data_IF_021453951292
#
_entry.id   IF_021453951292
#
_cell.length_a   1.000
_cell.length_b   1.000
_cell.length_c   1.000
_cell.angle_alpha   90.00
_cell.angle_beta   90.00
_cell.angle_gamma   90.00
#
_symmetry.space_group_name_H-M   'P 1'
#
loop_
_entity.id
_entity.type
_entity.pdbx_description
1 polymer ?
#
# COMPACT_ATOMS: atom_id res chain seq x y z
N UNK A 1 -19.95 -8.51 16.42
CA UNK A 1 -19.54 -8.55 15.46
C UNK A 1 -18.23 -9.03 14.75
N UNK A 2 -17.72 -8.79 13.69
CA UNK A 2 -15.89 -8.77 13.35
C UNK A 2 -15.74 -7.30 12.36
N UNK A 3 -14.42 -6.89 12.71
CA UNK A 3 -14.35 -5.47 12.12
C UNK A 3 -13.04 -5.98 11.03
N UNK A 4 -13.48 -5.88 10.08
CA UNK A 4 -12.17 -6.27 8.96
C UNK A 4 -11.54 -5.14 8.42
N UNK A 5 -10.20 -4.44 9.03
CA UNK A 5 -9.41 -3.12 8.22
C UNK A 5 -8.59 -3.42 7.56
N UNK A 6 -8.57 -2.86 6.50
CA UNK A 6 -8.13 -2.94 5.27
C UNK A 6 -6.57 -2.09 5.01
N UNK A 7 -5.39 -2.39 5.25
CA UNK A 7 -4.32 -2.33 4.94
C UNK A 7 -4.32 -1.03 3.09
N UNK A 8 -3.24 -0.23 2.87
CA UNK A 8 -3.48 0.67 2.14
C UNK A 8 -3.35 -0.72 0.82
N UNK A 9 -4.50 -0.42 -0.66
CA UNK A 9 -4.54 -1.23 -1.83
C UNK A 9 -3.38 -1.12 -2.41
N UNK A 10 -2.65 -2.11 -2.94
CA UNK A 10 -1.83 -2.02 -4.24
C UNK A 10 -2.56 -1.38 -5.12
N UNK A 11 -3.45 -1.76 -5.54
CA UNK A 11 -3.97 -0.80 -6.55
C UNK A 11 -3.77 0.55 -6.64
N UNK A 12 -3.55 0.86 -5.59
CA UNK A 12 -3.63 2.64 -5.52
C UNK A 12 -2.13 2.79 -6.21
N UNK A 13 -1.32 2.14 -6.66
CA UNK A 13 -0.15 2.41 -7.24
C UNK A 13 -0.25 2.76 -8.78
N UNK A 14 -1.25 1.87 -9.13
CA UNK A 14 -1.50 1.86 -10.63
C UNK A 14 -2.88 3.37 -10.84
N UNK A 15 -2.87 3.89 -9.84
CA UNK A 15 -3.99 5.09 -9.69
C UNK A 15 -3.22 6.01 -9.33
N UNK A 16 -4.19 6.84 -8.19
CA UNK A 16 -3.64 8.10 -7.07
C UNK A 16 -2.30 7.72 -6.81
N UNK A 17 -1.78 7.02 -6.69
CA UNK A 17 -0.14 6.58 -6.36
C UNK A 17 0.66 6.40 -7.57
N UNK A 18 0.41 6.75 -8.47
CA UNK A 18 1.07 6.20 -9.76
C UNK A 18 2.41 7.05 -10.04
N UNK A 19 3.56 6.50 -9.84
CA UNK A 19 4.91 6.95 -10.18
C UNK A 19 5.17 8.01 -11.47
N UNK A 20 5.21 9.01 -10.93
CA UNK A 20 5.31 10.28 -12.07
C UNK A 20 6.31 10.56 -12.41
N UNK A 21 7.04 10.85 -13.30
CA UNK A 21 8.11 11.50 -14.63
C UNK A 21 8.56 12.63 -13.39
N UNK A 22 10.46 12.80 -12.97
CA UNK A 22 10.56 13.80 -12.62
C UNK A 22 10.82 14.90 -13.26
N UNK A 23 10.55 16.06 -12.85
CA UNK A 23 11.16 17.31 -13.97
C UNK A 23 12.51 17.69 -13.86
N UNK A 24 13.64 16.84 -13.60
CA UNK A 24 14.97 17.01 -13.45
C UNK A 24 15.62 15.65 -13.62
N UNK A 25 15.46 14.95 -14.22
CA UNK A 25 15.74 13.79 -15.27
C UNK A 25 15.02 12.97 -15.58
N UNK A 26 15.82 11.50 -16.24
CA UNK A 26 14.96 10.75 -16.58
C UNK A 26 14.46 9.30 -15.74
N UNK A 27 13.72 10.34 -14.30
CA UNK A 27 13.93 9.00 -13.50
C UNK A 27 12.52 9.50 -13.16
N UNK A 28 11.29 8.33 -12.35
CA UNK A 28 9.89 8.57 -11.69
C UNK A 28 10.18 8.67 -9.81
N UNK A 29 9.20 9.36 -9.73
CA UNK A 29 8.87 9.57 -8.01
C UNK A 29 7.75 9.03 -7.24
N UNK A 30 7.81 8.23 -6.50
CA UNK A 30 6.70 8.02 -5.52
C UNK A 30 6.40 9.10 -4.60
N UNK A 31 5.23 9.62 -4.75
CA UNK A 31 5.30 10.88 -3.82
C UNK A 31 4.02 10.18 -2.55
N UNK A 32 4.69 9.76 -1.40
CA UNK A 32 4.09 9.26 -0.46
C UNK A 32 4.50 9.73 0.75
N UNK A 33 3.77 10.95 1.67
CA UNK A 33 4.47 11.16 2.87
C UNK A 33 4.35 10.32 4.05
N UNK A 34 5.21 9.23 4.20
CA UNK A 34 5.47 8.36 5.28
C UNK A 34 6.76 8.79 5.82
N UNK A 35 7.69 9.20 4.90
CA UNK A 35 9.13 9.81 5.74
C UNK A 35 9.62 7.74 5.79
N UNK A 36 10.17 7.41 6.82
CA UNK A 36 11.07 6.23 7.31
C UNK A 36 10.18 5.12 7.31
N UNK A 37 8.59 5.65 7.75
CA UNK A 37 7.73 4.55 8.52
C UNK A 37 7.44 3.62 7.41
N UNK A 38 7.88 2.13 7.39
CA UNK A 38 6.85 1.37 6.87
C UNK A 38 5.26 1.90 6.53
N UNK A 39 4.71 1.39 5.12
CA UNK A 39 3.71 1.47 5.22
C UNK A 39 3.08 0.05 4.68
N UNK A 40 1.73 -0.05 5.31
CA UNK A 40 1.17 -1.20 5.41
C UNK A 40 -0.06 -1.46 4.16
N UNK A 41 0.15 -2.57 3.26
CA UNK A 41 -0.11 -2.90 2.15
C UNK A 41 -0.87 -4.13 2.23
N UNK A 42 -1.82 -4.25 0.86
CA UNK A 42 -2.71 -5.56 0.24
C UNK A 42 -3.06 -5.25 -1.10
N UNK A 43 -3.35 -6.36 -1.85
CA UNK A 43 -3.84 -6.46 -3.01
C UNK A 43 -5.54 -6.59 -2.50
N UNK A 44 -6.25 -5.68 -2.79
CA UNK A 44 -7.78 -5.61 -2.92
C UNK A 44 -8.30 -7.73 -3.16
N UNK A 45 -7.39 -7.65 -4.45
CA UNK A 45 -8.04 -9.19 -4.77
C UNK A 45 -7.72 -10.15 -3.94
N UNK A 46 -7.26 -10.25 -2.90
CA UNK A 46 -6.74 -11.15 -1.82
C UNK A 46 -7.97 -10.85 -0.75
N UNK A 47 -8.05 -10.04 -0.44
CA UNK A 47 -9.14 -10.02 0.41
C UNK A 47 -10.15 -10.72 0.67
N UNK A 48 -10.67 -10.83 0.02
CA UNK A 48 -12.38 -11.97 -0.07
C UNK A 48 -11.65 -13.20 0.52
N UNK A 49 -10.80 -13.84 -0.36
CA UNK A 49 -9.77 -15.40 0.70
C UNK A 49 -9.95 -14.98 2.41
N UNK A 50 -9.01 -13.70 2.52
CA UNK A 50 -8.51 -13.74 4.51
C UNK A 50 -10.03 -13.83 4.84
N UNK A 51 -11.46 -12.73 4.31
CA UNK A 51 -12.20 -12.48 4.80
C UNK A 51 -13.27 -13.57 5.11
N UNK A 52 -13.03 -14.64 4.22
CA UNK A 52 -13.97 -16.24 3.99
C UNK A 52 -13.47 -17.01 5.14
N UNK A 53 -12.11 -16.58 5.48
CA UNK A 53 -10.98 -17.87 6.15
C UNK A 53 -12.21 -17.35 7.77
N UNK A 54 -11.67 -15.80 8.07
CA UNK A 54 -12.15 -15.11 9.17
C UNK A 54 -13.96 -15.69 9.67
N UNK A 55 -14.77 -15.33 8.31
CA UNK A 55 -16.39 -16.27 8.30
C UNK A 55 -16.13 -17.58 8.85
N UNK A 56 -15.29 -18.50 8.66
CA UNK A 56 -15.77 -19.48 8.88
C UNK A 56 -14.90 -19.83 9.89
N UNK A 57 -13.68 -19.15 11.10
CA UNK A 57 -13.95 -19.52 12.23
C UNK A 57 -14.23 -18.34 12.93
N UNK A 58 -15.93 -18.52 13.23
CA UNK A 58 -16.60 -17.47 14.29
C UNK A 58 -15.87 -17.28 15.95
N UNK A 59 -15.64 -18.29 16.30
CA UNK A 59 -15.46 -18.93 17.59
C UNK A 59 -13.40 -17.94 17.65
N UNK A 60 -12.98 -17.89 17.02
CA UNK A 60 -11.81 -17.28 16.99
C UNK A 60 -11.91 -15.80 16.48
N UNK A 61 -13.12 -15.15 16.03
CA UNK A 61 -12.69 -13.95 15.19
C UNK A 61 -14.22 -12.59 15.74
N UNK A 62 -15.56 -13.58 16.31
CA UNK A 62 -16.36 -12.50 16.90
C UNK A 62 -16.18 -11.23 18.20
N UNK A 63 -16.38 -10.42 17.37
CA UNK A 63 -16.15 -9.38 18.48
C UNK A 63 -14.74 -8.80 18.51
N UNK A 64 -13.83 -9.20 17.36
CA UNK A 64 -12.73 -8.40 17.06
C UNK A 64 -12.49 -7.62 15.64
N UNK A 65 -11.46 -6.73 16.07
CA UNK A 65 -11.47 -5.81 15.06
C UNK A 65 -9.43 -6.47 14.57
N UNK A 66 -9.87 -6.90 13.14
CA UNK A 66 -8.69 -7.69 12.47
C UNK A 66 -7.96 -6.64 11.35
N UNK A 67 -6.32 -6.25 11.77
CA UNK A 67 -5.97 -5.64 11.12
C UNK A 67 -5.69 -6.89 9.54
N UNK A 68 -5.57 -5.89 8.43
CA UNK A 68 -5.00 -6.86 7.62
C UNK A 68 -3.87 -5.90 6.76
N UNK A 69 -2.75 -6.80 6.57
CA UNK A 69 -2.01 -6.76 5.76
C UNK A 69 -0.85 -7.38 5.09
N UNK A 70 -0.88 -7.70 3.65
CA UNK A 70 0.56 -8.70 3.39
C UNK A 70 1.74 -8.16 3.64
N UNK A 71 2.45 -6.91 3.42
CA UNK A 71 3.51 -6.91 3.87
C UNK A 71 3.61 -5.37 4.40
N UNK A 72 4.67 -4.59 5.01
CA UNK A 72 4.60 -2.83 5.17
C UNK A 72 6.21 -3.06 4.49
N UNK A 73 6.68 -2.02 3.38
CA UNK A 73 7.59 -1.51 2.78
C UNK A 73 7.41 -0.25 3.09
N UNK A 74 9.12 0.44 3.46
CA UNK A 74 8.79 1.86 3.20
C UNK A 74 9.22 2.19 1.36
N UNK A 75 8.53 3.71 1.73
CA UNK A 75 8.30 4.06 -0.19
C UNK A 75 9.62 3.89 -0.92
N UNK A 76 10.59 3.95 -0.44
CA UNK A 76 11.97 3.59 -1.20
C UNK A 76 11.72 2.18 -1.63
N UNK A 77 11.43 0.96 -0.28
CA UNK A 77 11.08 -0.29 -0.61
C UNK A 77 10.41 -0.12 -2.05
N UNK A 78 8.82 0.57 -1.87
CA UNK A 78 8.40 0.35 -2.99
C UNK A 78 8.28 0.49 -4.20
N UNK A 79 9.13 1.52 -4.23
CA UNK A 79 9.87 2.36 -5.58
C UNK A 79 11.14 1.18 -5.90
N UNK A 80 11.60 0.68 -5.30
CA UNK A 80 12.96 -0.44 -5.71
C UNK A 80 12.34 -1.84 -6.28
N UNK A 81 11.15 -1.79 -5.58
CA UNK A 81 10.28 -2.95 -6.53
C UNK A 81 9.63 -2.29 -7.72
N UNK A 82 9.14 -1.26 -8.49
CA UNK A 82 8.98 -0.43 -9.25
C UNK A 82 9.99 -0.78 -9.97
N UNK A 83 11.04 -0.03 -9.50
CA UNK A 83 12.31 0.23 -10.57
C UNK A 83 12.42 -1.02 -11.03
N UNK A 84 12.94 -2.18 -10.24
CA UNK A 84 13.00 -3.68 -10.74
C UNK A 84 11.96 -3.89 -11.82
N UNK A 85 10.95 -3.89 -11.79
CA UNK A 85 9.80 -4.02 -12.48
C UNK A 85 9.91 -3.30 -13.90
N UNK A 86 9.75 -2.13 -13.59
CA UNK A 86 9.72 -1.27 -15.10
C UNK A 86 11.14 -0.91 -15.82
N UNK A 87 12.16 -1.31 -15.27
CA UNK A 87 13.16 -1.39 -15.96
C UNK A 87 14.00 0.24 -15.89
N UNK A 88 13.00 1.22 -14.95
CA UNK A 88 13.32 2.54 -15.14
C UNK A 88 13.55 2.94 -13.91
N UNK A 89 14.29 4.00 -13.33
CA UNK A 89 14.43 4.22 -12.11
C UNK A 89 13.70 5.25 -11.43
N UNK A 90 13.01 4.50 -10.36
CA UNK A 90 12.31 4.90 -9.40
C UNK A 90 12.58 5.73 -7.92
N UNK A 91 12.54 6.36 -7.25
CA UNK A 91 12.78 7.31 -6.16
C UNK A 91 11.49 7.43 -5.37
N UNK A 92 11.94 7.20 -4.19
CA UNK A 92 11.02 8.34 -3.35
C UNK A 92 11.13 9.83 -3.35
N UNK A 93 10.03 10.33 -3.78
CA UNK A 93 10.32 12.23 -3.58
C UNK A 93 10.52 12.63 -2.39
N UNK A 94 10.73 11.92 -0.87
CA UNK A 94 10.58 12.33 0.01
C UNK A 94 9.81 13.81 0.38
N UNK A 95 8.27 13.33 0.09
CA UNK A 95 7.51 14.40 0.06
C UNK A 95 6.89 14.79 1.80
N UNK A 96 6.77 15.60 2.27
CA UNK A 96 6.69 16.00 4.05
C UNK A 96 5.08 16.02 3.99
N UNK A 97 4.48 15.74 4.79
CA UNK A 97 2.57 15.45 4.82
C UNK A 97 2.32 17.34 4.80
N UNK A 98 2.88 18.15 5.51
CA UNK A 98 2.63 19.47 4.79
C UNK A 98 2.88 20.33 3.61
N UNK A 99 3.89 19.32 2.59
CA UNK A 99 3.90 19.65 1.36
C UNK A 99 2.71 19.11 0.70
N UNK A 100 2.18 17.03 1.21
CA UNK A 100 1.03 16.73 0.58
C UNK A 100 -0.08 17.18 0.71
N UNK A 101 -0.43 17.97 1.82
CA UNK A 101 -2.19 18.72 2.04
C UNK A 101 -2.13 19.79 1.21
N UNK A 102 -0.53 20.13 1.04
CA UNK A 102 -1.26 21.97 -0.18
C UNK A 102 -0.93 21.31 -1.65
N UNK A 103 -1.03 19.99 -1.96
CA UNK A 103 -1.05 19.34 -3.27
C UNK A 103 -2.35 19.90 -4.40
N UNK A 104 -3.36 20.95 -3.22
CA UNK A 104 -4.52 21.20 -3.83
C UNK A 104 -5.58 20.47 -4.27
N UNK A 105 -6.04 19.10 -4.58
CA UNK A 105 -6.92 17.83 -5.43
C UNK A 105 -8.13 17.81 -4.30
N UNK A 106 -8.63 17.59 -4.85
CA UNK A 106 -9.93 17.07 -4.15
C UNK A 106 -9.54 15.75 -3.27
N UNK A 107 -9.39 15.65 -1.65
CA UNK A 107 -9.12 15.00 -0.85
C UNK A 107 -7.76 15.15 -0.25
N UNK A 108 -6.64 15.98 -0.63
CA UNK A 108 -5.88 16.29 -0.38
C UNK A 108 -5.56 16.21 1.24
N UNK A 109 -6.11 16.94 1.95
CA UNK A 109 -6.27 16.87 3.43
C UNK A 109 -6.43 15.63 3.93
N UNK A 110 -7.60 15.26 3.24
CA UNK A 110 -8.20 13.48 4.36
C UNK A 110 -6.98 12.75 4.23
N UNK A 111 -5.84 12.54 2.91
CA UNK A 111 -4.95 11.68 2.63
C UNK A 111 -3.87 12.34 3.26
N UNK A 112 -3.55 13.44 3.57
CA UNK A 112 -2.47 13.73 4.45
C UNK A 112 -2.45 13.35 5.90
N UNK A 113 -4.03 13.51 6.51
CA UNK A 113 -4.61 13.05 7.80
C UNK A 113 -4.30 11.18 7.79
N UNK A 114 -4.60 10.97 6.20
CA UNK A 114 -4.57 9.16 6.47
C UNK A 114 -2.99 8.51 7.11
N UNK A 115 -2.06 9.64 5.96
CA UNK A 115 -0.85 9.26 5.97
C UNK A 115 0.01 9.65 7.36
N UNK A 116 -0.93 10.52 8.11
CA UNK A 116 -0.11 10.72 9.59
C UNK A 116 -0.71 9.74 10.11
N UNK A 117 -1.67 9.27 10.29
CA UNK A 117 -2.42 8.31 10.95
C UNK A 117 -1.84 6.41 10.65
N UNK A 118 -1.13 6.98 9.35
CA UNK A 118 -0.50 5.45 8.93
C UNK A 118 1.23 5.83 10.01
N UNK A 119 1.47 6.80 9.80
CA UNK A 119 2.75 7.04 10.38
C UNK A 119 2.87 6.64 11.95
N UNK A 120 1.64 6.65 12.31
CA UNK A 120 1.29 6.27 13.76
C UNK A 120 1.53 4.79 13.95
N UNK A 121 2.12 3.83 12.87
CA UNK A 121 1.19 2.42 12.90
C UNK A 121 0.61 1.74 13.34
N UNK A 122 -0.67 1.38 12.61
CA UNK A 122 -2.48 1.45 12.83
C UNK A 122 -2.11 -0.21 13.17
N UNK A 123 -2.63 -0.83 13.85
CA UNK A 123 -2.54 -2.18 13.64
C UNK A 123 -3.20 -2.55 12.94
N UNK A 124 -1.92 -4.22 12.21
CA UNK A 124 -2.03 -5.17 11.20
C UNK A 124 -1.17 -5.93 11.29
N UNK A 125 -1.91 -6.89 11.00
CA UNK A 125 -0.97 -8.57 11.71
C UNK A 125 -1.11 -9.22 10.08
N UNK A 126 0.54 -8.73 9.53
CA UNK A 126 1.29 -9.58 8.30
C UNK A 126 1.15 -11.30 8.60
N UNK A 127 1.55 -11.55 9.98
CA UNK A 127 1.30 -13.29 10.03
C UNK A 127 0.02 -13.69 10.21
N UNK A 128 -0.87 -13.09 10.81
CA UNK A 128 -2.30 -13.57 10.61
C UNK A 128 -3.08 -13.46 9.26
N UNK A 129 -2.53 -12.41 8.76
CA UNK A 129 -3.06 -12.10 7.42
C UNK A 129 -2.50 -13.54 6.26
N UNK A 130 -1.06 -13.62 6.37
CA UNK A 130 -0.68 -15.07 5.75
C UNK A 130 -0.91 -16.02 6.11
N UNK A 131 -1.45 -16.36 7.55
CA UNK A 131 -2.22 -17.56 8.38
C UNK A 131 -3.77 -17.87 7.32
N UNK A 132 -4.36 -16.49 7.48
CA UNK A 132 -5.85 -17.05 7.01
C UNK A 132 -5.80 -17.34 5.16
N UNK A 133 -4.37 -16.13 4.26
CA UNK A 133 -4.49 -16.63 3.35
C UNK A 133 -3.01 -16.88 2.36
N UNK A 134 -2.65 -17.98 2.59
CA UNK A 134 -1.09 -18.69 2.23
C UNK A 134 -1.07 -17.86 1.10
N UNK A 135 -1.80 -17.56 0.05
CA UNK A 135 -1.62 -17.13 -1.08
C UNK A 135 -1.34 -15.73 -1.34
N UNK A 136 -2.00 -14.86 -0.15
CA UNK A 136 -1.68 -13.62 0.03
C UNK A 136 -0.19 -13.19 -1.04
N UNK A 137 -0.66 -11.99 -1.72
CA UNK A 137 0.64 -11.74 -2.50
C UNK A 137 0.85 -10.42 -1.96
N UNK A 138 2.64 -10.78 -2.41
CA UNK A 138 3.43 -9.18 -2.14
C UNK A 138 3.04 -8.53 -2.94
N UNK A 139 3.81 -7.48 -2.49
CA UNK A 139 3.28 -6.11 -3.48
C UNK A 139 4.90 -6.32 -4.54
N UNK A 140 5.52 -7.10 -4.76
CA UNK A 140 6.63 -7.83 -6.03
C UNK A 140 6.02 -8.46 -6.88
N UNK A 141 4.70 -9.80 -6.23
CA UNK A 141 4.35 -10.34 -6.71
C UNK A 141 2.73 -9.74 -7.57
N UNK A 142 2.30 -8.63 -7.03
CA UNK A 142 1.53 -7.73 -7.58
C UNK A 142 1.73 -6.72 -8.80
N UNK A 143 2.74 -6.58 -8.57
CA UNK A 143 3.25 -5.44 -9.34
C UNK A 143 3.74 -6.57 -10.73
N UNK A 144 4.33 -7.24 -10.77
CA UNK A 144 4.58 -8.59 -11.80
C UNK A 144 3.60 -8.89 -12.68
N UNK A 145 2.04 -9.02 -11.96
CA UNK A 145 1.07 -9.52 -12.65
C UNK A 145 0.31 -8.16 -13.39
N UNK A 146 0.61 -7.22 -13.16
CA UNK A 146 0.00 -5.82 -13.83
C UNK A 146 0.95 -5.04 -14.12
N UNK A 147 1.97 -5.69 -14.76
CA UNK A 147 2.51 -4.97 -15.79
C UNK A 147 2.61 -3.71 -16.84
N UNK A 148 1.55 -4.69 -17.39
CA UNK A 148 0.39 -3.94 -18.35
C UNK A 148 -0.51 -2.53 -18.10
N UNK A 149 -0.59 -2.62 -17.00
CA UNK A 149 -1.07 -0.78 -16.67
C UNK A 149 0.06 0.12 -15.73
N UNK A 150 1.36 -0.32 -15.54
CA UNK A 150 2.33 0.39 -15.81
C UNK A 150 2.87 0.89 -16.58
N UNK A 151 2.47 0.57 -18.13
CA UNK A 151 3.57 0.58 -19.37
C UNK A 151 3.02 1.95 -19.94
N UNK A 152 2.78 2.78 -19.28
CA UNK A 152 2.80 4.55 -19.43
C UNK A 152 3.02 5.51 -18.56
N UNK A 153 4.30 4.62 -17.94
CA UNK A 153 5.68 5.35 -17.06
C UNK A 153 6.87 4.56 -17.79
#
# INVERSE_FOLDING_TARGET
MTSIRLAAYFENFLTIWKAMKASNGDYYTLALPMGDIPMDGISVADVGAVTSSIFNSPAEFLGKAVGLSAEALTVQQYADVLSKSLGKEVRDAKITLEAYEKLGFPGAKEMADMFRFYRMKPDRDVKLTHRLNPKVKSFSQFISENQGALMGI
#
